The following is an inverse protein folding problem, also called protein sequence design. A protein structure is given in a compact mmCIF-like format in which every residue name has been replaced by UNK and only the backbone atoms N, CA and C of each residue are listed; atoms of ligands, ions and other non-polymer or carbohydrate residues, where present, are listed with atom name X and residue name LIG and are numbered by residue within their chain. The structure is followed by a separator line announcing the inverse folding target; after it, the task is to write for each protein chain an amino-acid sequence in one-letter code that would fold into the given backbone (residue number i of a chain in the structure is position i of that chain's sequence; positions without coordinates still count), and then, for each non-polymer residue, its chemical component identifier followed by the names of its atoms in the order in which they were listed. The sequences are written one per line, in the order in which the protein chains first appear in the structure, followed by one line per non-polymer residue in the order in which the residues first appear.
data_IF_421917383585
#
_entry.id   IF_421917383585
#
_cell.length_a   1.000
_cell.length_b   1.000
_cell.length_c   1.000
_cell.angle_alpha   90.00
_cell.angle_beta   90.00
_cell.angle_gamma   90.00
#
_symmetry.space_group_name_H-M   'P 1'
#
loop_
_entity.id
_entity.type
_entity.pdbx_description
1 polymer ?
#
# COMPACT_ATOMS: atom_id res chain seq x y z
N UNK A 1 20.75 -2.73 -4.95
CA UNK A 1 19.88 -1.53 -6.09
C UNK A 1 20.29 -0.25 -5.79
N UNK A 2 20.65 0.57 -6.14
CA UNK A 2 20.78 1.96 -6.20
C UNK A 2 19.40 2.11 -7.05
N UNK A 3 18.31 2.57 -6.35
CA UNK A 3 16.95 3.72 -6.46
C UNK A 3 17.50 4.96 -6.46
N UNK A 4 16.94 5.83 -7.72
CA UNK A 4 17.16 7.10 -7.91
C UNK A 4 15.92 7.55 -7.07
N UNK A 5 16.32 8.10 -5.94
CA UNK A 5 15.31 8.66 -4.72
C UNK A 5 14.62 10.08 -5.73
N UNK A 6 13.07 9.83 -6.39
CA UNK A 6 12.41 10.61 -6.73
C UNK A 6 11.74 11.31 -5.61
N UNK A 7 11.90 12.54 -5.64
CA UNK A 7 11.17 13.39 -4.64
C UNK A 7 10.15 14.00 -5.39
N UNK A 8 8.98 13.93 -4.04
CA UNK A 8 7.59 14.40 -4.87
C UNK A 8 6.75 15.25 -3.98
N UNK A 9 6.02 16.20 -4.05
CA UNK A 9 5.30 16.59 -3.10
C UNK A 9 3.73 15.68 -3.07
N UNK A 10 3.16 15.62 -1.89
CA UNK A 10 1.85 15.29 -1.77
C UNK A 10 0.62 14.87 -3.23
N UNK A 11 0.64 16.57 -3.46
CA UNK A 11 -0.09 16.72 -4.74
C UNK A 11 0.53 15.51 -6.03
N UNK A 12 1.47 16.10 -6.02
CA UNK A 12 2.39 15.10 -7.13
C UNK A 12 2.26 13.83 -7.35
N UNK A 13 2.30 13.51 -6.21
CA UNK A 13 2.29 12.06 -5.57
C UNK A 13 0.64 11.31 -6.48
N UNK A 14 -0.32 11.73 -5.54
CA UNK A 14 -1.55 12.18 -5.92
C UNK A 14 -2.15 11.65 -7.86
N UNK A 15 -1.43 12.57 -8.58
CA UNK A 15 -1.42 12.50 -10.11
C UNK A 15 -0.37 11.96 -10.78
N UNK A 16 0.50 11.14 -9.62
CA UNK A 16 2.22 10.52 -10.54
C UNK A 16 1.47 9.55 -11.26
N UNK A 17 1.79 9.13 -12.35
CA UNK A 17 1.46 7.66 -13.26
C UNK A 17 2.83 7.53 -14.19
N UNK A 18 3.22 6.19 -14.22
CA UNK A 18 4.68 5.47 -14.67
C UNK A 18 3.73 4.80 -15.97
N UNK A 19 3.18 4.95 -16.05
CA UNK A 19 2.24 4.27 -17.27
C UNK A 19 2.30 2.73 -16.63
N UNK A 20 2.74 1.67 -15.68
CA UNK A 20 2.57 0.61 -15.30
C UNK A 20 1.79 0.38 -14.71
N UNK A 21 1.38 -0.88 -13.94
CA UNK A 21 0.73 -1.09 -12.55
C UNK A 21 1.70 -1.44 -11.34
N UNK A 22 2.48 -0.53 -11.46
CA UNK A 22 3.21 -0.33 -10.53
C UNK A 22 2.41 0.52 -9.03
N UNK A 23 3.14 0.34 -7.83
CA UNK A 23 2.49 0.46 -7.22
C UNK A 23 3.15 1.42 -6.07
N UNK A 24 3.15 2.47 -5.44
CA UNK A 24 4.47 3.44 -5.10
C UNK A 24 3.76 3.70 -3.64
N UNK A 25 4.36 3.99 -2.70
CA UNK A 25 4.29 4.76 -1.25
C UNK A 25 5.35 6.36 -1.37
N UNK A 26 4.52 7.00 -0.78
CA UNK A 26 5.53 8.43 -0.71
C UNK A 26 5.50 8.26 0.86
N UNK A 27 7.45 8.23 1.03
CA UNK A 27 7.77 8.13 2.13
C UNK A 27 8.91 9.53 2.75
N UNK A 28 8.73 10.41 3.25
CA UNK A 28 9.29 11.45 3.98
C UNK A 28 9.30 12.47 2.20
N UNK A 29 8.57 12.19 1.06
CA UNK A 29 8.66 13.12 -0.08
C UNK A 29 9.50 12.46 -1.02
N UNK A 30 9.88 10.90 -0.59
CA UNK A 30 10.55 10.00 -1.50
C UNK A 30 9.67 8.45 -1.79
N UNK A 31 9.81 9.05 -3.40
CA UNK A 31 8.56 7.70 -3.92
C UNK A 31 9.29 6.46 -3.83
N UNK A 32 8.48 5.72 -3.05
CA UNK A 32 9.33 4.16 -2.78
C UNK A 32 8.15 3.06 -3.34
N UNK A 33 8.79 2.25 -4.51
CA UNK A 33 8.25 1.33 -5.08
C UNK A 33 7.91 0.11 -3.65
N UNK A 34 6.59 -0.34 -4.31
CA UNK A 34 5.60 -1.61 -3.25
C UNK A 34 5.86 -2.64 -4.34
N UNK A 35 6.56 -3.71 -3.73
CA UNK A 35 6.71 -4.96 -4.19
C UNK A 35 5.22 -5.32 -4.27
N UNK A 36 5.22 -6.70 -5.53
CA UNK A 36 3.78 -7.17 -5.18
C UNK A 36 3.49 -7.93 -3.60
N UNK A 37 2.55 -7.86 -3.79
CA UNK A 37 2.43 -9.06 -2.61
C UNK A 37 1.90 -10.67 -2.31
N UNK A 38 2.83 -11.23 -0.83
CA UNK A 38 3.15 -12.34 -1.14
C UNK A 38 1.52 -12.96 -0.81
N UNK A 39 1.61 -14.34 -1.56
CA UNK A 39 0.47 -15.19 -1.27
C UNK A 39 0.22 -15.15 0.41
N UNK A 40 1.35 -16.05 1.10
CA UNK A 40 1.22 -15.47 2.49
C UNK A 40 0.50 -14.48 3.52
N UNK A 41 1.58 -13.32 2.82
CA UNK A 41 0.78 -12.41 3.72
C UNK A 41 -0.22 -11.63 3.09
N UNK A 42 -1.23 -12.23 2.09
CA UNK A 42 -2.67 -11.89 1.29
C UNK A 42 -3.22 -13.35 2.42
N UNK A 43 -2.67 -13.70 2.72
CA UNK A 43 -3.99 -15.40 3.77
C UNK A 43 -3.88 -14.54 5.32
N UNK A 44 -2.54 -13.82 5.96
CA UNK A 44 -2.27 -13.36 6.93
C UNK A 44 -3.22 -12.05 7.11
N UNK A 45 -3.17 -11.12 5.92
CA UNK A 45 -4.07 -9.87 6.39
C UNK A 45 -5.38 -10.29 5.89
N UNK A 46 -5.96 -11.16 5.31
CA UNK A 46 -7.14 -11.70 5.50
C UNK A 46 -7.86 -12.49 6.29
N UNK A 47 -6.91 -13.39 7.27
CA UNK A 47 -7.30 -14.11 8.40
C UNK A 47 -7.31 -12.96 9.75
N UNK A 48 -6.51 -11.94 10.14
CA UNK A 48 -6.29 -11.22 10.48
C UNK A 48 -7.23 -9.96 10.72
N UNK A 49 -7.92 -9.53 9.49
CA UNK A 49 -9.21 -8.83 9.42
C UNK A 49 -10.67 -9.89 9.82
N UNK A 50 -10.32 -11.15 9.63
CA UNK A 50 -11.59 -11.64 9.99
C UNK A 50 -11.57 -11.67 11.85
N UNK A 51 -10.60 -12.38 12.26
CA UNK A 51 -10.44 -11.91 13.65
C UNK A 51 -10.35 -10.37 14.13
N UNK A 52 -10.39 -9.46 13.21
CA UNK A 52 -10.91 -8.26 13.97
C UNK A 52 -12.24 -7.63 13.76
N UNK A 53 -13.35 -8.22 12.93
CA UNK A 53 -14.88 -8.46 12.35
C UNK A 53 -15.49 -9.04 13.43
N UNK A 54 -14.62 -9.79 14.58
CA UNK A 54 -15.36 -10.65 16.01
C UNK A 54 -15.39 -9.47 16.75
N UNK A 55 -14.32 -8.58 17.02
CA UNK A 55 -14.15 -7.53 17.54
C UNK A 55 -14.82 -6.03 17.67
N UNK A 56 -14.84 -5.83 16.29
CA UNK A 56 -15.17 -4.35 16.13
C UNK A 56 -16.67 -4.68 14.71
N UNK A 57 -17.40 -3.78 15.38
CA UNK A 57 -19.01 -3.69 14.08
C UNK A 57 -18.14 -3.98 12.84
N UNK A 58 -18.41 -4.67 12.15
CA UNK A 58 -18.18 -5.52 10.64
C UNK A 58 -18.31 -4.37 9.82
N UNK A 59 -19.49 -3.14 10.23
CA UNK A 59 -19.49 -2.18 8.87
C UNK A 59 -18.30 -1.49 9.45
N UNK A 60 -17.59 -1.09 10.20
CA UNK A 60 -16.44 -0.33 10.20
C UNK A 60 -14.90 -0.60 10.11
N UNK A 61 -15.60 -2.33 9.12
CA UNK A 61 -14.25 -3.09 8.77
C UNK A 61 -14.45 -2.75 7.21
N UNK A 62 -13.68 -2.16 6.63
CA UNK A 62 -13.72 -2.25 5.07
C UNK A 62 -13.37 -3.19 4.72
N UNK A 63 -13.89 -3.95 3.66
CA UNK A 63 -13.39 -4.94 2.71
C UNK A 63 -12.71 -4.15 1.45
#
# INVERSE_FOLDING_TARGET
MTHTSVKLTFEQYLEYEDGTDNRYELFDGELIPMPPESDNNDWIAVWLRDELIQLVNRRLVRC
#
